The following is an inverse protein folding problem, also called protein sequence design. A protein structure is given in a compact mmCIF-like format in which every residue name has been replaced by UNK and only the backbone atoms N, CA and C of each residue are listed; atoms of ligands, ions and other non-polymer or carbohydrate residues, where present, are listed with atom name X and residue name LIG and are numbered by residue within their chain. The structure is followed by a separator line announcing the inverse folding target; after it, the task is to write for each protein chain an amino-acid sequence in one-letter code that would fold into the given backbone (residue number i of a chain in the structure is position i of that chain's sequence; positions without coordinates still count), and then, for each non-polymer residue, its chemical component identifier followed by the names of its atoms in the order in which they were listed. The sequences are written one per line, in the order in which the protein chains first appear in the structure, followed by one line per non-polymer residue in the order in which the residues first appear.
data_IF_273951345047
#
_entry.id   IF_273951345047
#
_cell.length_a   1.000
_cell.length_b   1.000
_cell.length_c   1.000
_cell.angle_alpha   90.00
_cell.angle_beta   90.00
_cell.angle_gamma   90.00
#
_symmetry.space_group_name_H-M   'P 1'
#
loop_
_entity.id
_entity.type
_entity.pdbx_description
1 polymer ?
#
# COMPACT_ATOMS: atom_id res chain seq x y z
N UNK A 1 32.92 11.44 -24.11
CA UNK A 1 32.48 10.07 -25.18
C UNK A 1 31.58 8.96 -24.47
N UNK A 2 30.51 9.24 -24.12
CA UNK A 2 29.19 8.46 -23.51
C UNK A 2 28.06 9.01 -24.04
N UNK A 3 27.83 9.17 -24.77
CA UNK A 3 26.54 9.86 -25.45
C UNK A 3 25.93 8.77 -26.57
N UNK A 4 26.83 7.36 -27.04
CA UNK A 4 26.39 7.12 -28.33
C UNK A 4 25.42 5.67 -28.18
N UNK A 5 25.34 5.35 -26.60
CA UNK A 5 25.02 4.06 -26.23
C UNK A 5 23.49 3.90 -26.01
N UNK A 6 22.98 5.05 -25.35
CA UNK A 6 21.66 5.53 -24.77
C UNK A 6 20.65 5.65 -26.13
N UNK A 7 21.28 6.20 -27.20
CA UNK A 7 20.04 6.34 -28.89
C UNK A 7 20.18 4.75 -29.59
N UNK A 8 21.22 4.48 -28.91
CA UNK A 8 20.97 2.84 -29.80
C UNK A 8 19.73 1.75 -29.03
N UNK A 9 19.93 2.08 -27.58
CA UNK A 9 19.09 1.22 -27.18
C UNK A 9 17.66 1.65 -27.16
N UNK A 10 17.39 3.21 -27.40
CA UNK A 10 16.29 3.80 -27.65
C UNK A 10 15.67 3.39 -29.18
N UNK A 11 16.56 3.21 -30.20
CA UNK A 11 16.08 2.94 -31.43
C UNK A 11 15.92 1.45 -31.46
N UNK A 12 16.71 0.54 -30.67
CA UNK A 12 16.50 -1.11 -31.20
C UNK A 12 14.79 -1.09 -30.18
N UNK A 13 14.47 -0.34 -29.01
CA UNK A 13 13.34 -0.53 -28.84
C UNK A 13 12.00 0.22 -29.28
N UNK A 14 12.24 1.20 -29.88
CA UNK A 14 11.37 1.18 -30.95
C UNK A 14 11.36 0.08 -32.16
N UNK A 15 12.35 -0.28 -32.94
CA UNK A 15 12.60 -1.26 -33.56
C UNK A 15 11.94 -2.65 -33.25
N UNK A 16 12.01 -2.85 -32.01
CA UNK A 16 11.32 -3.99 -31.57
C UNK A 16 9.45 -3.71 -31.42
N UNK A 17 9.23 -2.48 -30.68
CA UNK A 17 7.57 -1.95 -30.59
C UNK A 17 7.19 -2.16 -32.25
N UNK A 18 7.97 -1.95 -33.19
CA UNK A 18 7.16 -1.95 -34.39
C UNK A 18 7.33 -3.30 -35.04
N UNK A 19 8.15 -3.98 -34.75
CA UNK A 19 8.30 -5.46 -35.55
C UNK A 19 7.32 -6.37 -34.72
N UNK A 20 6.85 -6.10 -33.25
CA UNK A 20 5.58 -6.65 -32.38
C UNK A 20 4.22 -5.95 -33.14
N UNK A 21 4.24 -5.00 -33.65
CA UNK A 21 3.27 -4.24 -34.39
C UNK A 21 2.82 -4.88 -35.60
N UNK A 22 3.91 -4.85 -36.35
CA UNK A 22 4.33 -5.86 -37.73
C UNK A 22 3.46 -7.54 -37.55
N UNK A 23 3.80 -7.98 -36.33
CA UNK A 23 3.55 -9.41 -35.97
C UNK A 23 2.09 -9.06 -36.05
N UNK A 24 1.75 -8.49 -34.79
CA UNK A 24 0.15 -8.15 -34.55
C UNK A 24 -0.77 -7.96 -35.55
N UNK A 25 -0.12 -6.91 -36.74
CA UNK A 25 -0.60 -6.56 -37.98
C UNK A 25 -1.06 -8.12 -38.84
N UNK A 26 -0.15 -8.63 -39.15
CA UNK A 26 -0.46 -9.74 -39.53
C UNK A 26 -1.70 -11.00 -38.79
N UNK A 27 -1.01 -11.33 -37.75
CA UNK A 27 -1.96 -11.64 -37.02
C UNK A 27 -3.31 -11.44 -36.90
N UNK A 28 -4.03 -10.28 -37.00
CA UNK A 28 -5.71 -9.30 -36.94
C UNK A 28 -5.70 -9.56 -38.25
N UNK A 29 -5.11 -9.68 -39.54
CA UNK A 29 -5.38 -9.69 -40.71
C UNK A 29 -5.75 -11.35 -41.06
N UNK A 30 -5.13 -12.24 -40.20
CA UNK A 30 -5.59 -13.48 -40.85
C UNK A 30 -6.48 -13.79 -39.97
N UNK A 31 -6.65 -13.75 -38.56
CA UNK A 31 -8.16 -13.70 -38.17
C UNK A 31 -9.28 -13.13 -38.66
N UNK A 32 -8.81 -11.86 -39.14
CA UNK A 32 -10.54 -11.38 -39.79
C UNK A 32 -10.18 -11.96 -41.09
N UNK A 33 -9.19 -12.29 -41.97
CA UNK A 33 -9.16 -13.05 -43.33
C UNK A 33 -10.10 -14.68 -42.99
N UNK A 34 -10.00 -15.04 -42.12
CA UNK A 34 -10.37 -16.48 -41.88
C UNK A 34 -12.08 -16.24 -41.38
N UNK A 35 -12.43 -15.02 -40.62
CA UNK A 35 -13.69 -14.87 -39.98
C UNK A 35 -14.57 -14.71 -41.55
N UNK A 36 -13.70 -14.02 -42.62
CA UNK A 36 -14.67 -13.81 -43.69
C UNK A 36 -15.04 -15.19 -44.53
N UNK A 37 -13.65 -16.31 -44.64
CA UNK A 37 -14.40 -17.65 -45.35
C UNK A 37 -15.23 -18.32 -44.63
N UNK A 38 -16.05 -17.74 -43.77
CA UNK A 38 -16.89 -18.73 -42.95
C UNK A 38 -18.31 -18.16 -43.78
N UNK A 39 -18.01 -16.71 -43.70
CA UNK A 39 -19.43 -16.03 -44.64
C UNK A 39 -19.64 -15.80 -45.43
N UNK A 40 -19.60 -17.00 -46.36
CA UNK A 40 -19.76 -17.43 -48.38
C UNK A 40 -21.44 -16.72 -48.06
N UNK A 41 -21.38 -15.41 -48.54
CA UNK A 41 -22.42 -14.47 -49.52
C UNK A 41 -22.33 -13.13 -49.10
N UNK A 42 -21.04 -12.54 -49.19
CA UNK A 42 -21.27 -11.18 -50.06
C UNK A 42 -19.99 -10.81 -50.95
N UNK A 43 -20.37 -10.88 -52.56
CA UNK A 43 -18.89 -10.51 -53.39
C UNK A 43 -18.90 -9.12 -52.83
N UNK A 44 -17.39 -8.88 -53.04
CA UNK A 44 -17.10 -7.16 -52.78
C UNK A 44 -16.60 -6.78 -51.48
N UNK A 45 -16.23 -7.38 -50.87
CA UNK A 45 -14.98 -7.23 -49.56
C UNK A 45 -14.21 -6.36 -50.20
N UNK A 46 -14.21 -5.48 -50.68
CA UNK A 46 -12.61 -4.48 -51.28
C UNK A 46 -11.44 -4.51 -49.72
N UNK A 47 -10.20 -5.33 -50.39
CA UNK A 47 -9.08 -5.68 -49.42
C UNK A 47 -8.47 -4.34 -48.62
N UNK A 48 -8.56 -3.34 -49.00
CA UNK A 48 -8.29 -1.70 -48.72
C UNK A 48 -9.41 -1.37 -47.64
N UNK A 49 -10.56 -1.52 -47.52
CA UNK A 49 -11.25 -1.38 -46.36
C UNK A 49 -11.54 -3.09 -45.35
N UNK A 50 -10.94 -3.76 -45.71
CA UNK A 50 -10.70 -4.74 -44.33
C UNK A 50 -9.11 -4.09 -43.73
N UNK A 51 -8.58 -3.89 -44.26
CA UNK A 51 -7.26 -3.31 -43.70
C UNK A 51 -6.95 -1.92 -43.19
N UNK A 52 -8.37 -0.99 -43.21
CA UNK A 52 -8.46 0.09 -42.65
C UNK A 52 -9.33 -0.35 -41.93
N UNK A 53 -10.63 -1.34 -41.57
CA UNK A 53 -10.99 -1.75 -40.39
C UNK A 53 -10.56 -2.42 -39.37
N UNK A 54 -9.01 -2.88 -39.73
CA UNK A 54 -8.30 -3.87 -38.65
C UNK A 54 -7.49 -2.46 -38.12
N UNK A 55 -6.70 -1.87 -38.70
CA UNK A 55 -6.58 -0.79 -38.51
C UNK A 55 -6.78 0.36 -37.43
N UNK A 56 -8.26 0.40 -37.77
CA UNK A 56 -8.88 1.13 -36.74
C UNK A 56 -9.44 0.64 -35.23
N UNK A 57 -9.65 -0.87 -35.27
CA UNK A 57 -10.13 -1.72 -34.93
C UNK A 57 -8.57 -1.75 -33.49
N UNK A 58 -7.07 -1.51 -34.19
CA UNK A 58 -6.14 -1.80 -33.41
C UNK A 58 -6.21 -0.72 -32.95
N UNK A 59 -5.70 0.78 -33.22
CA UNK A 59 -5.45 1.74 -33.17
C UNK A 59 -6.95 2.51 -31.87
N UNK A 60 -8.14 1.97 -32.10
CA UNK A 60 -8.52 1.76 -30.68
C UNK A 60 -8.78 0.98 -29.15
N UNK A 61 -8.18 -0.43 -29.95
CA UNK A 61 -7.94 -0.62 -28.62
C UNK A 61 -6.69 -0.67 -27.91
N UNK A 62 -5.52 -0.21 -29.20
CA UNK A 62 -4.45 0.14 -28.42
C UNK A 62 -4.88 1.69 -27.54
N UNK A 63 -5.51 2.73 -27.97
CA UNK A 63 -6.01 3.75 -27.43
C UNK A 63 -6.60 3.69 -25.98
N UNK A 64 -7.82 2.46 -26.15
CA UNK A 64 -8.14 2.14 -25.33
C UNK A 64 -7.15 1.82 -23.73
N UNK A 65 -6.13 1.04 -24.25
CA UNK A 65 -4.78 0.79 -23.19
C UNK A 65 -4.08 1.78 -22.63
N UNK A 66 -4.07 2.40 -23.40
CA UNK A 66 -3.52 3.84 -23.10
C UNK A 66 -4.17 4.32 -21.86
N UNK A 67 -5.22 4.77 -22.47
CA UNK A 67 -6.29 5.46 -21.52
C UNK A 67 -6.55 5.11 -20.17
N UNK A 68 -6.53 3.29 -20.37
CA UNK A 68 -6.45 2.93 -18.77
C UNK A 68 -5.09 2.71 -18.18
N UNK A 69 -4.30 3.00 -18.89
CA UNK A 69 -2.56 2.90 -18.06
C UNK A 69 -2.82 4.33 -17.66
N UNK A 70 -3.14 5.48 -18.87
CA UNK A 70 -2.69 6.82 -17.56
C UNK A 70 -4.12 6.76 -17.00
N UNK A 71 -5.23 6.55 -16.73
CA UNK A 71 -6.17 6.84 -15.92
C UNK A 71 -5.79 5.94 -14.24
N UNK A 72 -5.84 4.88 -14.64
CA UNK A 72 -4.58 4.27 -13.41
C UNK A 72 -3.12 5.06 -12.91
N UNK A 73 -2.61 5.80 -13.88
CA UNK A 73 -0.88 6.22 -13.32
C UNK A 73 -1.33 7.73 -12.34
N UNK A 74 -2.91 8.16 -13.03
CA UNK A 74 -3.78 9.27 -12.25
C UNK A 74 -4.07 9.24 -10.97
N UNK A 75 -4.71 8.14 -11.10
CA UNK A 75 -5.37 7.42 -9.39
C UNK A 75 -4.13 7.51 -8.60
N UNK A 76 -2.88 7.10 -9.54
CA UNK A 76 -2.07 6.02 -8.12
C UNK A 76 -1.20 7.62 -7.91
N UNK A 77 -1.19 8.71 -8.31
CA UNK A 77 -0.54 10.02 -8.08
C UNK A 77 -1.37 10.84 -7.14
N UNK A 78 -2.74 10.51 -7.10
CA UNK A 78 -3.66 11.34 -6.68
C UNK A 78 -4.16 10.47 -5.07
N UNK A 79 -3.89 9.20 -5.00
CA UNK A 79 -3.17 8.32 -3.35
C UNK A 79 -2.33 8.63 -2.81
N UNK A 80 -1.08 9.09 -3.84
CA UNK A 80 -0.16 9.02 -3.15
C UNK A 80 0.03 10.48 -2.26
N UNK A 81 -0.87 11.63 -3.07
CA UNK A 81 -0.95 12.74 -2.85
C UNK A 81 -1.50 13.11 -1.22
N UNK A 82 -3.33 12.04 -1.48
CA UNK A 82 -4.12 12.11 -0.39
C UNK A 82 -3.33 11.41 0.79
N UNK A 83 -2.19 10.45 0.81
CA UNK A 83 -1.07 9.88 1.96
C UNK A 83 -0.41 11.27 2.63
N UNK A 84 0.15 12.19 1.27
CA UNK A 84 0.48 13.31 2.04
C UNK A 84 0.36 14.20 2.40
N UNK A 85 -1.46 14.51 1.86
CA UNK A 85 -1.63 15.59 2.69
C UNK A 85 -2.61 14.98 4.25
N UNK A 86 -2.70 13.69 3.89
CA UNK A 86 -3.39 13.40 5.76
C UNK A 86 -1.87 13.24 6.61
N UNK A 87 -0.92 13.04 5.94
CA UNK A 87 0.58 13.23 6.62
C UNK A 87 1.07 14.24 7.08
N UNK A 88 0.82 15.32 6.36
CA UNK A 88 1.38 17.16 6.70
C UNK A 88 0.58 17.72 7.21
N UNK A 89 -1.05 17.16 7.49
CA UNK A 89 -1.93 18.22 8.03
C UNK A 89 -3.11 17.86 9.17
N UNK A 90 -3.48 18.51 9.74
CA UNK A 90 -4.40 17.72 10.46
C UNK A 90 -5.75 17.73 9.96
N UNK A 91 -6.12 17.97 9.05
CA UNK A 91 -6.99 17.86 7.94
C UNK A 91 -7.00 17.83 6.76
N UNK A 92 -7.66 17.32 5.82
CA UNK A 92 -7.62 16.36 4.75
C UNK A 92 -8.20 17.73 3.31
N UNK A 93 -7.04 18.51 2.62
CA UNK A 93 -7.77 19.48 1.40
C UNK A 93 -7.35 19.20 0.39
N UNK A 94 -8.93 18.98 -0.31
CA UNK A 94 -8.83 18.36 -1.63
C UNK A 94 -7.89 19.33 -2.85
N UNK A 95 -8.12 20.82 -2.37
CA UNK A 95 -7.56 21.56 -3.25
C UNK A 95 -5.69 21.14 -3.15
N UNK A 96 -5.61 20.99 -2.15
CA UNK A 96 -3.73 20.96 -2.06
C UNK A 96 -3.74 19.26 -2.47
N UNK A 97 -4.38 18.17 -2.74
CA UNK A 97 -4.07 16.46 -2.61
C UNK A 97 -4.44 17.45 -4.20
N UNK A 98 -4.95 18.46 -5.54
CA UNK A 98 -5.10 18.26 -6.63
C UNK A 98 -4.12 18.96 -7.04
N UNK A 99 -3.38 19.57 -5.98
CA UNK A 99 -2.07 20.74 -6.43
C UNK A 99 -0.59 19.64 -6.50
N UNK A 100 -0.65 18.74 -5.60
CA UNK A 100 0.37 17.67 -5.73
C UNK A 100 0.75 16.68 -6.18
N UNK A 101 -0.97 16.52 -6.79
CA UNK A 101 -1.26 15.54 -7.75
C UNK A 101 -1.09 15.78 -9.11
N UNK A 102 -1.18 17.11 -9.36
CA UNK A 102 -1.13 18.27 -10.83
C UNK A 102 -2.27 17.89 -11.58
N UNK A 103 -3.38 17.66 -10.75
CA UNK A 103 -4.41 17.65 -11.83
C UNK A 103 -5.85 18.67 -10.86
N UNK A 104 -6.76 18.92 -11.90
CA UNK A 104 -7.95 19.13 -11.49
C UNK A 104 -8.70 19.00 -10.13
N UNK A 105 -8.87 19.36 -8.99
CA UNK A 105 -10.40 19.07 -7.96
C UNK A 105 -11.51 18.44 -8.64
N UNK A 106 -11.93 18.47 -9.61
CA UNK A 106 -13.23 17.89 -10.25
C UNK A 106 -12.54 16.30 -10.90
N UNK A 107 -11.09 15.92 -11.27
CA UNK A 107 -10.40 14.76 -11.39
C UNK A 107 -10.16 14.08 -10.16
N UNK A 108 -10.17 15.03 -9.13
CA UNK A 108 -9.70 14.20 -7.85
C UNK A 108 -11.56 13.80 -7.35
N UNK A 109 -12.31 14.31 -7.23
CA UNK A 109 -13.65 13.75 -7.55
C UNK A 109 -14.16 13.20 -8.23
N UNK A 110 -13.58 13.00 -9.38
CA UNK A 110 -14.09 12.00 -10.44
C UNK A 110 -13.53 10.43 -10.03
N UNK A 111 -12.39 10.49 -9.67
CA UNK A 111 -11.73 9.20 -9.16
C UNK A 111 -12.13 8.99 -7.72
N UNK A 112 -12.33 10.21 -6.97
CA UNK A 112 -12.96 9.41 -5.47
C UNK A 112 -13.77 10.48 -5.23
N UNK A 113 -15.20 10.08 -5.05
CA UNK A 113 -16.35 11.01 -5.33
C UNK A 113 -16.11 11.72 -3.53
N UNK A 114 -16.40 10.81 -2.74
CA UNK A 114 -16.61 11.13 -1.32
C UNK A 114 -15.35 10.35 -0.43
N UNK A 115 -15.05 10.98 1.00
CA UNK A 115 -14.02 10.84 1.84
C UNK A 115 -14.02 9.19 2.13
N UNK A 116 -14.83 8.42 2.21
CA UNK A 116 -15.03 7.31 2.63
C UNK A 116 -14.06 6.29 1.29
N UNK A 117 -14.35 6.91 -0.19
CA UNK A 117 -13.68 6.56 -1.19
C UNK A 117 -12.00 6.89 -1.11
N UNK A 118 -11.96 7.91 -0.37
CA UNK A 118 -10.39 8.50 -0.40
C UNK A 118 -9.89 7.46 0.69
N UNK A 119 -10.56 7.29 1.91
CA UNK A 119 -9.94 6.46 2.91
C UNK A 119 -9.87 4.77 2.69
N UNK A 120 -10.46 4.60 1.81
CA UNK A 120 -10.10 3.40 0.74
C UNK A 120 -9.15 3.38 0.11
N UNK A 121 -8.90 4.04 -0.50
CA UNK A 121 -8.18 3.93 -1.29
C UNK A 121 -6.79 3.85 -0.46
N UNK A 122 -6.21 5.08 0.19
CA UNK A 122 -5.28 5.19 1.04
C UNK A 122 -5.44 3.89 1.99
N UNK A 123 -5.96 3.16 2.55
CA UNK A 123 -5.90 2.27 3.25
C UNK A 123 -5.25 0.72 2.43
N UNK A 124 -5.58 1.14 1.28
CA UNK A 124 -5.04 0.17 0.03
C UNK A 124 -3.60 0.26 -0.43
N UNK A 125 -3.11 1.31 -0.52
CA UNK A 125 -2.02 1.90 -0.40
C UNK A 125 -1.13 1.93 0.15
N UNK A 126 -1.45 1.93 1.49
CA UNK A 126 -0.93 1.37 2.78
C UNK A 126 -0.54 0.43 3.23
N UNK A 127 -1.61 -0.70 2.96
CA UNK A 127 -1.45 -1.87 3.21
C UNK A 127 -0.62 -2.96 1.69
N UNK A 128 -0.52 -1.95 0.61
CA UNK A 128 0.35 -2.50 -0.07
C UNK A 128 1.85 -2.10 -0.08
N UNK A 129 2.20 -1.01 1.08
CA UNK A 129 3.77 -0.10 1.17
C UNK A 129 3.80 -1.19 2.16
N UNK A 130 3.56 -1.63 3.45
CA UNK A 130 3.66 -2.22 4.28
C UNK A 130 4.23 -3.66 4.24
N UNK A 131 5.75 -4.21 4.84
CA UNK A 131 6.29 -5.05 4.65
C UNK A 131 5.18 -6.37 5.29
N UNK A 132 5.16 -7.43 4.49
CA UNK A 132 4.18 -8.88 4.58
C UNK A 132 5.41 -9.33 5.31
N UNK A 133 5.33 -9.16 7.30
CA UNK A 133 6.38 -9.97 8.33
C UNK A 133 5.49 -11.09 8.50
N UNK A 134 6.01 -12.32 8.95
CA UNK A 134 4.92 -13.34 9.81
C UNK A 134 4.95 -13.32 10.48
N UNK A 135 3.98 -13.62 11.36
CA UNK A 135 3.51 -13.57 12.61
C UNK A 135 4.55 -13.97 13.82
N UNK A 136 4.71 -13.24 14.84
CA UNK A 136 5.61 -13.09 15.87
C UNK A 136 5.33 -14.86 16.52
N UNK A 137 6.03 -15.86 16.85
CA UNK A 137 6.05 -17.06 16.87
C UNK A 137 6.48 -17.28 18.52
N UNK A 138 7.32 -15.98 18.87
CA UNK A 138 7.52 -16.08 20.70
C UNK A 138 7.33 -15.03 21.07
N UNK A 139 7.76 -14.12 22.19
CA UNK A 139 8.21 -13.40 23.06
C UNK A 139 9.54 -12.39 22.57
N UNK A 140 10.58 -13.69 22.13
CA UNK A 140 11.69 -13.55 22.02
C UNK A 140 12.21 -12.49 20.38
N UNK A 141 11.14 -12.62 19.74
CA UNK A 141 11.06 -12.31 18.24
C UNK A 141 10.69 -10.97 18.02
N UNK A 142 10.11 -10.13 19.59
CA UNK A 142 9.13 -9.04 19.53
C UNK A 142 9.86 -7.83 19.07
N UNK A 143 11.36 -7.79 19.85
CA UNK A 143 12.22 -6.73 20.06
C UNK A 143 13.14 -6.65 18.16
N UNK A 144 12.90 -7.66 17.41
CA UNK A 144 13.67 -7.44 16.19
C UNK A 144 12.51 -7.32 15.61
N UNK A 145 11.08 -7.48 15.40
CA UNK A 145 10.00 -8.02 15.22
C UNK A 145 9.58 -5.91 14.81
N UNK A 146 9.87 -5.39 16.03
CA UNK A 146 9.37 -4.11 16.59
C UNK A 146 10.13 -3.37 16.28
N UNK A 147 11.84 -3.47 15.71
CA UNK A 147 12.71 -2.31 15.34
C UNK A 147 12.36 -2.78 13.51
N UNK A 148 12.04 -3.87 13.15
CA UNK A 148 11.78 -3.59 11.25
C UNK A 148 10.34 -2.47 11.56
N UNK A 149 9.72 -2.60 12.69
CA UNK A 149 8.13 -2.40 11.54
C UNK A 149 8.48 -0.81 12.24
N UNK A 150 9.10 -0.38 12.94
CA UNK A 150 9.58 0.94 13.71
C UNK A 150 10.54 1.70 12.26
N UNK A 151 11.34 1.08 12.11
CA UNK A 151 12.07 1.82 11.66
C UNK A 151 12.02 2.17 9.89
N UNK A 152 10.54 0.92 9.11
CA UNK A 152 9.70 1.66 8.22
C UNK A 152 8.96 2.61 8.35
N UNK A 153 8.16 2.53 9.72
CA UNK A 153 7.39 3.84 10.08
C UNK A 153 8.01 4.98 9.88
N UNK A 154 9.34 5.25 10.74
CA UNK A 154 9.99 6.48 10.93
C UNK A 154 10.57 6.65 9.59
N UNK A 155 10.72 6.08 8.93
CA UNK A 155 11.17 6.28 7.43
C UNK A 155 10.01 6.53 6.42
N UNK A 156 8.67 6.56 7.11
CA UNK A 156 7.69 7.01 6.14
C UNK A 156 6.81 7.83 7.09
N UNK A 157 7.38 8.89 7.58
CA UNK A 157 5.67 9.79 8.37
C UNK A 157 5.14 10.23 8.20
N UNK A 158 4.94 10.14 6.63
CA UNK A 158 3.65 10.63 6.17
C UNK A 158 2.60 9.28 6.30
N UNK A 159 3.31 8.63 5.91
CA UNK A 159 2.33 6.58 5.58
C UNK A 159 2.25 6.66 7.39
N UNK A 160 2.88 6.46 7.79
CA UNK A 160 2.79 6.48 9.76
C UNK A 160 1.63 7.69 9.93
N UNK A 161 1.17 8.73 9.46
CA UNK A 161 0.62 9.82 10.41
C UNK A 161 -0.74 9.10 9.86
N UNK A 162 -0.41 8.97 8.23
CA UNK A 162 -2.31 8.58 7.22
C UNK A 162 -2.72 7.56 7.92
N UNK A 163 -2.35 6.71 8.59
CA UNK A 163 -2.73 5.48 9.53
C UNK A 163 -3.87 5.80 10.97
N UNK A 164 -3.89 7.00 11.52
CA UNK A 164 -3.77 7.59 12.26
C UNK A 164 -5.27 7.94 12.05
N UNK A 165 -5.54 9.36 10.39
CA UNK A 165 -7.08 9.01 10.13
C UNK A 165 -8.00 7.64 10.69
N UNK A 166 -8.95 8.47 11.16
CA UNK A 166 -9.99 7.66 11.83
C UNK A 166 -10.58 7.06 10.66
N UNK A 167 -10.97 7.21 9.82
CA UNK A 167 -11.97 6.17 8.67
C UNK A 167 -10.31 5.27 8.21
N UNK A 168 -8.91 5.87 7.70
CA UNK A 168 -8.57 5.06 7.14
C UNK A 168 -8.26 4.28 8.72
N UNK A 169 -7.65 4.57 9.37
CA UNK A 169 -7.45 2.96 11.22
C UNK A 169 -8.87 2.52 10.97
N UNK A 170 -10.04 2.63 11.27
CA UNK A 170 -11.40 2.11 10.87
C UNK A 170 -11.16 0.56 9.91
N UNK A 171 -11.19 1.10 8.51
CA UNK A 171 -10.56 0.28 7.49
C UNK A 171 -9.66 -0.81 8.06
N UNK A 172 -8.22 -0.47 8.42
CA UNK A 172 -6.97 -1.18 9.00
C UNK A 172 -7.46 -1.90 9.94
N UNK A 173 -8.53 -1.91 10.65
CA UNK A 173 -9.11 -2.31 12.29
C UNK A 173 -8.53 -4.32 12.31
N UNK A 174 -9.09 -4.63 11.07
CA UNK A 174 -8.87 -6.43 11.22
C UNK A 174 -7.72 -6.58 10.96
N UNK A 175 -6.36 -5.90 10.20
CA UNK A 175 -4.92 -5.72 10.15
C UNK A 175 -4.70 -5.89 11.67
N UNK A 176 -5.00 -4.61 12.22
CA UNK A 176 -4.22 -4.23 13.41
C UNK A 176 -4.85 -5.33 14.58
N UNK A 177 -6.05 -5.78 14.44
CA UNK A 177 -6.54 -6.85 15.16
C UNK A 177 -5.81 -8.29 15.09
N UNK A 178 -5.41 -8.34 13.73
CA UNK A 178 -4.55 -9.80 13.59
C UNK A 178 -2.89 -9.37 14.41
N UNK A 179 -2.23 -8.50 14.02
CA UNK A 179 -0.81 -8.16 14.59
C UNK A 179 -1.64 -8.27 16.26
N UNK A 180 -2.08 -7.36 16.91
CA UNK A 180 -2.41 -7.55 18.34
C UNK A 180 -2.74 -8.99 18.79
N UNK A 181 -3.42 -9.80 17.98
CA UNK A 181 -3.70 -11.53 18.05
C UNK A 181 -2.12 -12.05 18.07
N UNK A 182 -1.50 -12.13 17.11
CA UNK A 182 -0.39 -12.46 17.13
C UNK A 182 0.62 -12.48 17.86
N UNK A 183 1.01 -11.22 18.61
CA UNK A 183 1.48 -11.13 19.56
C UNK A 183 1.01 -11.57 20.58
N UNK A 184 -0.46 -11.71 21.29
CA UNK A 184 -1.25 -11.92 22.24
C UNK A 184 -0.72 -13.66 22.51
N UNK A 185 -0.75 -14.38 21.58
CA UNK A 185 -0.40 -15.49 21.37
C UNK A 185 0.80 -15.93 21.19
N UNK A 186 1.91 -14.83 20.74
CA UNK A 186 3.54 -15.12 21.87
C UNK A 186 3.47 -14.73 22.91
N UNK A 187 2.98 -14.22 23.45
CA UNK A 187 2.56 -13.97 24.79
C UNK A 187 2.23 -14.99 26.10
N UNK A 188 0.87 -15.99 25.32
CA UNK A 188 0.47 -17.23 25.58
C UNK A 188 1.24 -18.43 26.07
N UNK A 189 2.56 -18.30 25.28
CA UNK A 189 3.45 -19.62 25.53
C UNK A 189 4.31 -19.35 26.64
N UNK A 190 3.99 -18.12 27.37
CA UNK A 190 4.89 -17.99 28.27
C UNK A 190 4.13 -17.24 29.89
N UNK A 191 2.86 -16.90 29.74
CA UNK A 191 2.19 -16.38 30.16
C UNK A 191 0.75 -17.05 30.31
N UNK A 192 0.25 -16.95 31.84
CA UNK A 192 -1.41 -17.48 31.98
C UNK A 192 -1.98 -16.51 31.11
N UNK A 193 -3.41 -17.21 30.22
CA UNK A 193 -4.43 -16.47 29.67
C UNK A 193 -4.12 -14.63 29.91
N UNK A 194 -4.84 -14.43 31.09
CA UNK A 194 -5.07 -13.33 31.72
C UNK A 194 -4.05 -12.13 31.50
N UNK A 195 -2.59 -12.91 32.19
CA UNK A 195 -1.43 -12.37 31.68
C UNK A 195 -0.99 -12.00 30.67
N UNK A 196 -1.02 -12.66 29.31
CA UNK A 196 -1.10 -12.99 27.99
C UNK A 196 -1.78 -11.84 27.62
N UNK A 197 -2.69 -11.86 27.39
CA UNK A 197 -3.72 -10.84 27.42
C UNK A 197 -3.05 -9.33 27.54
N UNK A 198 -2.63 -8.98 28.87
CA UNK A 198 -2.21 -7.20 29.24
C UNK A 198 -0.88 -7.55 28.59
N UNK A 199 0.27 -8.25 28.46
CA UNK A 199 1.37 -8.64 28.41
C UNK A 199 1.46 -8.26 26.49
N UNK A 200 0.28 -9.23 25.88
CA UNK A 200 0.25 -8.63 24.28
C UNK A 200 -0.23 -7.30 24.06
N UNK A 201 -1.26 -6.14 25.12
CA UNK A 201 -1.67 -5.06 24.46
C UNK A 201 -0.67 -4.33 24.84
N UNK A 202 0.28 -3.81 26.15
CA UNK A 202 1.01 -3.36 26.14
C UNK A 202 2.21 -3.48 25.19
N UNK A 203 2.90 -4.38 24.39
CA UNK A 203 3.96 -4.68 23.37
C UNK A 203 3.20 -4.10 22.10
N UNK A 204 1.82 -4.83 22.00
CA UNK A 204 1.10 -4.09 20.78
C UNK A 204 1.25 -2.65 20.57
N UNK A 205 0.78 -1.87 21.88
CA UNK A 205 1.11 -0.85 22.10
C UNK A 205 2.19 0.26 21.86
N UNK A 206 2.91 -0.02 22.38
CA UNK A 206 4.72 0.44 22.23
C UNK A 206 4.99 0.06 20.75
N UNK A 207 4.49 -1.09 19.64
CA UNK A 207 4.77 -1.02 19.01
C UNK A 207 3.75 -0.53 17.17
N UNK A 208 2.97 0.81 18.35
CA UNK A 208 1.89 1.58 17.53
C UNK A 208 1.94 2.58 16.76
N UNK A 209 1.68 3.05 15.54
CA UNK A 209 1.36 3.99 15.10
C UNK A 209 1.89 5.07 16.23
N UNK A 210 0.57 5.53 16.51
CA UNK A 210 0.25 6.27 17.59
C UNK A 210 1.25 6.37 19.21
N UNK A 211 2.37 5.58 19.28
CA UNK A 211 3.20 5.73 20.25
C UNK A 211 4.64 6.25 19.26
N UNK A 212 4.71 5.94 17.89
CA UNK A 212 5.82 6.84 17.01
C UNK A 212 5.72 8.17 17.13
N UNK A 213 4.39 8.48 16.39
CA UNK A 213 3.54 9.52 16.32
C UNK A 213 3.98 10.49 17.11
N UNK A 214 4.02 10.30 18.27
CA UNK A 214 4.32 10.76 19.89
C UNK A 214 5.49 11.10 19.95
N UNK A 215 6.35 10.29 20.18
CA UNK A 215 7.90 10.52 20.16
C UNK A 215 8.28 11.72 19.09
N UNK A 216 7.62 11.63 18.50
CA UNK A 216 8.27 12.70 17.25
C UNK A 216 7.67 14.05 17.45
N UNK A 217 6.48 14.03 17.25
CA UNK A 217 5.35 15.38 17.11
C UNK A 217 5.86 16.05 18.79
N UNK A 218 5.05 15.14 19.75
CA UNK A 218 5.37 16.06 21.24
C UNK A 218 6.30 15.66 21.84
N UNK A 219 7.43 14.41 21.63
CA UNK A 219 8.46 14.85 22.52
C UNK A 219 10.02 14.99 21.68
N UNK A 220 9.33 15.61 20.45
CA UNK A 220 10.90 16.01 19.41
C UNK A 220 11.76 14.96 18.74
N UNK A 221 11.70 13.89 19.48
CA UNK A 221 13.21 13.26 19.42
C UNK A 221 12.83 12.92 17.38
N UNK A 222 14.30 12.75 17.10
CA UNK A 222 14.36 12.59 15.89
C UNK A 222 14.19 10.64 15.44
N UNK A 223 13.81 10.62 14.17
CA UNK A 223 13.38 8.87 13.54
C UNK A 223 14.35 7.82 14.26
N UNK A 224 15.94 7.76 14.42
CA UNK A 224 16.69 7.18 15.43
C UNK A 224 16.29 7.05 16.76
N UNK A 225 16.33 7.85 17.49
CA UNK A 225 16.18 8.30 18.68
C UNK A 225 14.63 7.67 19.14
N UNK A 226 13.63 7.52 18.60
CA UNK A 226 11.89 7.21 18.57
C UNK A 226 12.60 5.52 18.12
N UNK A 227 13.10 5.23 17.29
CA UNK A 227 13.47 3.91 16.92
C UNK A 227 14.44 3.18 18.43
N UNK A 228 15.42 3.88 18.96
CA UNK A 228 15.95 3.31 19.68
C UNK A 228 14.94 3.26 21.49
N UNK A 229 14.04 4.10 21.30
CA UNK A 229 13.38 4.22 22.49
C UNK A 229 12.16 3.40 22.47
N UNK A 230 11.73 3.06 21.29
CA UNK A 230 10.41 2.17 21.62
C UNK A 230 11.00 0.76 21.84
N UNK A 231 12.26 0.61 20.43
CA UNK A 231 12.81 -0.68 20.92
C UNK A 231 13.54 -1.64 22.03
N UNK A 232 14.17 -0.46 22.73
CA UNK A 232 14.54 -0.51 24.31
C UNK A 232 13.21 -1.02 25.54
N UNK A 233 11.90 -0.37 24.94
CA UNK A 233 11.02 -0.38 26.03
C UNK A 233 10.11 -1.85 25.43
N UNK A 234 10.30 -2.52 24.23
CA UNK A 234 9.78 -3.62 24.14
C UNK A 234 11.01 -4.70 24.47
N UNK A 235 12.06 -4.36 24.44
CA UNK A 235 12.87 -5.07 25.03
C UNK A 235 12.85 -5.46 26.42
N UNK A 236 12.78 -4.03 27.28
CA UNK A 236 12.67 -4.19 28.87
C UNK A 236 10.90 -4.67 29.21
N UNK A 237 9.73 -4.82 28.54
CA UNK A 237 9.01 -5.35 28.71
C UNK A 237 8.99 -7.33 28.46
N UNK A 238 9.64 -7.39 27.24
CA UNK A 238 9.84 -8.73 27.00
C UNK A 238 11.00 -9.26 28.11
N UNK A 239 12.34 -8.55 28.88
CA UNK A 239 12.78 -9.37 30.06
C UNK A 239 12.14 -9.48 31.25
N UNK A 240 11.18 -8.55 31.34
CA UNK A 240 10.53 -8.43 32.66
C UNK A 240 9.48 -9.87 32.53
N UNK A 241 8.83 -10.06 31.45
CA UNK A 241 8.21 -11.43 31.46
C UNK A 241 9.05 -12.54 31.24
N UNK A 242 10.20 -12.26 30.71
CA UNK A 242 11.02 -13.95 31.15
C UNK A 242 11.64 -14.01 32.31
N UNK A 243 11.51 -12.55 33.20
CA UNK A 243 12.33 -13.10 34.79
C UNK A 243 11.00 -13.14 35.66
N UNK A 244 9.65 -13.39 35.33
CA UNK A 244 8.28 -13.47 35.57
C UNK A 244 7.93 -12.13 36.51
N UNK A 245 8.61 -11.11 36.10
CA UNK A 245 8.01 -9.96 36.46
C UNK A 245 6.88 -9.69 35.77
N UNK A 246 5.80 -9.65 35.69
CA UNK A 246 4.04 -9.57 34.72
C UNK A 246 3.17 -9.01 35.65
N UNK A 247 2.38 -8.23 35.31
CA UNK A 247 1.46 -7.33 35.38
C UNK A 247 0.33 -8.04 36.39
N UNK A 248 -0.05 -7.75 37.04
CA UNK A 248 -0.62 -8.86 38.32
C UNK A 248 -2.05 -8.32 37.92
N UNK A 249 -2.03 -9.98 37.55
CA UNK A 249 -3.62 -10.10 36.88
C UNK A 249 -4.34 -9.96 37.94
N UNK A 250 -4.44 -9.53 39.10
CA UNK A 250 -5.97 -9.37 40.19
C UNK A 250 -6.85 -8.36 39.81
N UNK A 251 -7.39 -8.62 39.18
CA UNK A 251 -9.32 -8.69 39.51
C UNK A 251 -9.38 -9.69 40.64
N UNK A 252 -8.31 -10.04 41.48
CA UNK A 252 -8.32 -10.41 43.26
C UNK A 252 -9.43 -9.60 43.54
N UNK A 253 -10.67 -10.39 43.68
CA UNK A 253 -12.08 -9.27 44.19
C UNK A 253 -11.02 -9.45 45.79
N UNK A 254 -10.99 -8.36 46.99
CA UNK A 254 -10.98 -8.08 47.52
C UNK A 254 -12.46 -8.96 48.76
N UNK A 255 -11.75 -10.25 49.25
CA UNK A 255 -12.93 -10.51 49.99
C UNK A 255 -12.46 -9.81 51.09
N UNK A 256 -13.26 -8.68 50.96
CA UNK A 256 -14.08 -8.07 52.51
C UNK A 256 -14.44 -9.13 53.44
N UNK A 257 -13.80 -9.15 54.64
CA UNK A 257 -13.98 -9.58 55.61
C UNK A 257 -15.81 -9.38 56.28
#
# INVERSE_FOLDING_TARGET
MRGGDRKRVTDRRREHEQHTLAELFEIATTILANRCERSLLHKDCNKYEMTAKANYAMSRGYQSSLRTRQAAATRDHIVTALVEELGSSAELSIERVAERAGVSVRTVYHHFPNRAAQAAAIATYLDAKQPVEPPPSSLVELPVLAARLLHHALANMNELRAQLDSQVAKLREPRRRAREQAIARAAAKQCEPAVAKLVGAAIATLVSPDLAAMLVDRHKLDAAAAETTIAWLVQVAVDAVRNGDVPASSLKRTRRS
#
